data_IF_849978169561
#
_entry.id   IF_849978169561
#
_cell.length_a   1.000
_cell.length_b   1.000
_cell.length_c   1.000
_cell.angle_alpha   90.00
_cell.angle_beta   90.00
_cell.angle_gamma   90.00
#
_symmetry.space_group_name_H-M   'P 1'
#
loop_
_entity.id
_entity.type
_entity.pdbx_description
1 polymer ?
#
# COMPACT_ATOMS: atom_id res chain seq x y z
N UNK A 1 -3.05 12.62 -12.30
CA UNK A 1 -2.09 11.58 -13.24
C UNK A 1 -3.22 10.55 -12.98
N UNK A 2 -2.98 9.19 -14.13
CA UNK A 2 -3.21 8.15 -14.29
C UNK A 2 -2.98 7.07 -13.47
N UNK A 3 -4.01 6.46 -13.02
CA UNK A 3 -3.65 5.10 -11.94
C UNK A 3 -3.13 3.78 -13.19
N UNK A 4 -1.77 3.38 -12.78
CA UNK A 4 -1.24 2.54 -13.32
C UNK A 4 -1.37 0.93 -12.65
N UNK A 5 -1.51 1.09 -11.08
CA UNK A 5 -1.64 0.46 -10.87
C UNK A 5 -3.23 -0.76 -10.90
N UNK A 6 -3.93 -0.60 -11.76
CA UNK A 6 -5.08 -1.60 -11.99
C UNK A 6 -4.84 -1.77 -12.97
N UNK A 7 -3.50 -2.03 -14.19
CA UNK A 7 -3.30 -2.87 -15.38
C UNK A 7 -3.21 -4.05 -15.23
N UNK A 8 -4.12 -5.28 -15.84
CA UNK A 8 -4.53 -6.31 -15.79
C UNK A 8 -3.19 -7.22 -16.15
N UNK A 9 -2.27 -6.62 -16.77
CA UNK A 9 -1.15 -7.37 -16.99
C UNK A 9 0.15 -7.30 -15.88
N UNK A 10 0.05 -6.44 -15.14
CA UNK A 10 0.86 -6.75 -13.68
C UNK A 10 0.56 -8.11 -13.26
N UNK A 11 1.91 -8.28 -12.81
CA UNK A 11 2.03 -9.76 -12.33
C UNK A 11 2.97 -9.19 -10.91
N UNK A 12 2.19 -9.51 -9.62
CA UNK A 12 3.01 -9.67 -8.50
C UNK A 12 4.18 -10.57 -8.21
N UNK A 13 5.90 -10.28 -8.10
CA UNK A 13 6.58 -11.37 -7.74
C UNK A 13 6.16 -11.96 -6.04
N UNK A 14 5.51 -11.53 -5.59
CA UNK A 14 4.88 -12.83 -4.77
C UNK A 14 3.81 -13.56 -5.21
N UNK A 15 4.25 -14.61 -4.40
CA UNK A 15 3.07 -15.94 -4.94
C UNK A 15 1.24 -15.22 -4.82
N UNK A 16 0.86 -15.00 -5.47
CA UNK A 16 -0.99 -14.83 -5.55
C UNK A 16 -1.36 -15.71 -5.90
N UNK A 17 -2.29 -16.82 -5.02
CA UNK A 17 -3.59 -17.48 -5.68
C UNK A 17 -4.15 -16.79 -6.64
N UNK A 18 -4.40 -17.06 -7.54
CA UNK A 18 -5.55 -17.10 -9.13
C UNK A 18 -7.03 -16.88 -8.83
N UNK A 19 -7.27 -17.45 -7.94
CA UNK A 19 -8.90 -16.98 -7.15
C UNK A 19 -8.83 -15.69 -6.38
N UNK A 20 -7.45 -15.04 -5.83
CA UNK A 20 -7.54 -14.46 -4.75
C UNK A 20 -8.16 -13.26 -5.01
N UNK A 21 -8.56 -12.69 -4.50
CA UNK A 21 -10.02 -11.02 -4.13
C UNK A 21 -8.63 -10.07 -3.96
N UNK A 22 -7.18 -10.82 -3.51
CA UNK A 22 -6.35 -9.12 -3.60
C UNK A 22 -5.27 -9.91 -4.48
N UNK A 23 -5.68 -9.69 -5.98
CA UNK A 23 -4.76 -9.71 -6.70
C UNK A 23 -3.76 -8.04 -6.69
N UNK A 24 -2.35 -8.06 -7.40
CA UNK A 24 -1.92 -6.63 -7.32
C UNK A 24 -2.69 -5.41 -8.04
N UNK A 25 -3.31 -6.32 -8.36
CA UNK A 25 -4.70 -4.84 -9.18
C UNK A 25 -5.29 -4.04 -8.57
N UNK A 26 -5.45 -4.57 -6.90
CA UNK A 26 -6.30 -4.33 -5.81
C UNK A 26 -5.83 -3.50 -5.24
N UNK A 27 -4.53 -3.63 -4.43
CA UNK A 27 -3.88 -3.19 -3.87
C UNK A 27 -5.04 -2.35 -2.38
N UNK A 28 -6.19 -3.05 -1.64
CA UNK A 28 -6.76 -2.13 -0.54
C UNK A 28 -5.89 -1.68 0.71
N UNK A 29 -6.08 -0.47 0.98
CA UNK A 29 -6.19 0.39 2.18
C UNK A 29 -6.24 -0.12 3.52
N UNK A 30 -5.71 -0.81 4.77
CA UNK A 30 -6.58 -1.01 5.77
C UNK A 30 -5.49 -0.84 6.86
N UNK A 31 -6.27 -0.65 8.26
CA UNK A 31 -5.13 -0.83 9.43
C UNK A 31 -4.83 -2.27 10.02
N UNK A 32 -3.95 -2.44 10.56
CA UNK A 32 -3.52 -3.70 11.23
C UNK A 32 -2.47 -3.82 12.22
N UNK A 33 -2.63 -5.32 13.27
CA UNK A 33 -1.48 -5.03 14.16
C UNK A 33 -0.76 -5.63 13.76
N UNK A 34 0.96 -5.36 13.61
CA UNK A 34 1.93 -6.45 13.60
C UNK A 34 2.32 -7.71 14.69
N UNK A 35 3.24 -8.31 14.47
CA UNK A 35 3.24 -8.75 15.43
C UNK A 35 4.23 -8.63 16.70
N UNK A 36 4.61 -7.56 16.69
CA UNK A 36 5.69 -6.54 17.71
C UNK A 36 4.24 -5.66 18.76
N UNK A 37 3.02 -5.82 18.06
CA UNK A 37 1.86 -4.96 18.76
C UNK A 37 2.11 -3.51 18.06
N UNK A 38 2.52 -3.23 17.01
CA UNK A 38 2.20 -1.71 15.98
C UNK A 38 1.26 -1.95 15.49
N UNK A 39 0.51 -0.57 15.50
CA UNK A 39 -0.58 -0.47 14.65
C UNK A 39 -0.36 0.25 13.90
N UNK A 40 -0.24 0.07 12.48
CA UNK A 40 0.19 0.47 11.16
C UNK A 40 -0.76 0.32 10.13
N UNK A 41 -0.78 1.02 9.46
CA UNK A 41 -1.67 1.45 8.02
C UNK A 41 -0.92 0.27 7.09
N UNK A 42 -1.90 -0.27 5.95
CA UNK A 42 -0.93 -1.58 5.61
C UNK A 42 -2.02 -1.43 4.00
N UNK A 43 -0.67 -2.80 3.32
CA UNK A 43 -2.07 -3.41 1.84
C UNK A 43 -1.98 -4.83 2.18
N UNK A 44 -2.86 -5.17 0.92
CA UNK A 44 -2.47 -6.67 1.24
C UNK A 44 -2.68 -7.40 -0.69
N UNK A 45 -1.78 -7.84 -0.65
CA UNK A 45 -1.61 -8.70 -1.80
C UNK A 45 -1.32 -10.40 -1.80
N UNK A 46 -2.44 -10.60 -2.34
CA UNK A 46 -2.39 -12.27 -1.84
C UNK A 46 -3.02 -12.85 -0.51
N UNK A 47 -2.15 -13.25 -0.11
CA UNK A 47 -1.95 -13.90 1.93
C UNK A 47 -0.89 -12.83 2.50
N UNK A 48 -0.36 -12.22 1.59
CA UNK A 48 0.26 -11.11 2.16
C UNK A 48 -0.23 -9.69 2.97
N UNK A 49 -0.08 -9.52 4.37
CA UNK A 49 0.12 -7.87 4.57
C UNK A 49 1.36 -7.13 4.72
N UNK A 50 1.11 -5.97 3.69
CA UNK A 50 2.03 -5.16 3.65
C UNK A 50 2.02 -3.96 4.76
N UNK A 51 3.56 -3.71 5.61
CA UNK A 51 3.33 -2.71 6.24
C UNK A 51 3.81 -1.28 5.54
N UNK A 52 3.23 -0.60 5.67
CA UNK A 52 3.53 0.86 4.85
C UNK A 52 3.97 1.46 5.29
N UNK A 53 4.08 1.40 6.81
CA UNK A 53 4.63 2.09 7.68
C UNK A 53 6.15 1.70 7.53
N UNK A 54 6.48 0.11 7.52
CA UNK A 54 7.73 0.04 7.36
C UNK A 54 8.50 0.54 5.72
N UNK A 55 7.56 0.64 5.06
CA UNK A 55 7.86 1.01 3.27
C UNK A 55 8.19 2.42 3.51
N UNK A 56 7.66 3.10 4.23
CA UNK A 56 8.21 5.04 4.55
C UNK A 56 9.23 5.13 5.48
N UNK A 57 9.64 4.15 6.26
CA UNK A 57 10.59 4.24 6.76
C UNK A 57 11.61 3.56 6.33
N UNK A 58 12.09 2.65 5.17
CA UNK A 58 13.03 2.40 4.34
C UNK A 58 12.70 3.47 3.28
N UNK A 59 12.22 4.23 2.99
CA UNK A 59 12.14 5.04 1.76
C UNK A 59 11.83 4.78 0.60
N UNK A 60 10.74 3.87 0.67
CA UNK A 60 10.26 3.49 -0.58
C UNK A 60 9.27 4.41 -1.46
N UNK A 61 8.96 5.49 -0.28
CA UNK A 61 7.67 6.28 -0.96
C UNK A 61 8.48 7.79 -0.98
N UNK A 62 9.49 7.79 -1.21
CA UNK A 62 10.56 8.56 -1.87
C UNK A 62 9.96 9.14 -2.90
N UNK A 63 10.03 10.53 -3.06
CA UNK A 63 9.42 12.00 -4.18
C UNK A 63 7.65 11.59 -4.19
N UNK A 64 7.29 11.31 -2.83
CA UNK A 64 5.77 11.62 -3.12
C UNK A 64 5.51 12.44 -1.57
N UNK A 65 4.79 13.57 -1.39
CA UNK A 65 4.30 14.03 -0.39
C UNK A 65 3.94 13.86 0.38
N UNK A 66 4.16 13.16 1.28
CA UNK A 66 3.79 12.42 2.69
C UNK A 66 4.38 12.67 3.94
N UNK A 67 3.17 13.20 4.70
CA UNK A 67 3.51 13.49 6.57
C UNK A 67 4.47 12.41 7.22
N UNK A 68 5.36 12.68 7.47
CA UNK A 68 6.25 12.10 8.49
C UNK A 68 5.07 11.20 9.57
N UNK A 69 5.47 10.02 9.11
CA UNK A 69 4.64 8.62 10.38
C UNK A 69 3.28 8.66 9.60
N UNK A 70 3.04 9.42 8.97
CA UNK A 70 1.64 8.96 8.19
C UNK A 70 1.04 7.70 7.91
N UNK A 71 1.68 6.61 7.98
CA UNK A 71 1.24 5.21 7.88
C UNK A 71 1.44 4.08 9.61
N UNK A 72 1.90 5.13 10.52
CA UNK A 72 2.01 4.69 11.78
C UNK A 72 0.97 5.24 12.57
N UNK A 73 -0.46 4.93 11.87
CA UNK A 73 -1.55 5.55 12.91
C UNK A 73 -2.73 4.72 12.99
N UNK A 74 -3.38 4.80 13.82
CA UNK A 74 -4.87 3.67 14.21
C UNK A 74 -6.16 3.71 13.11
N UNK A 75 -6.13 4.81 12.09
CA UNK A 75 -7.34 4.74 11.12
C UNK A 75 -6.39 5.20 9.86
N UNK A 76 -7.59 5.12 9.21
CA UNK A 76 -7.16 5.86 7.57
C UNK A 76 -7.19 7.28 7.41
N UNK A 77 -8.06 8.02 8.09
CA UNK A 77 -8.26 9.59 8.12
C UNK A 77 -7.29 10.13 7.50
N UNK A 78 -6.10 10.69 8.16
CA UNK A 78 -5.33 11.49 7.92
C UNK A 78 -5.06 10.90 6.00
N UNK A 79 -4.29 10.02 5.80
CA UNK A 79 -4.13 9.15 4.38
C UNK A 79 -5.02 9.78 3.24
N UNK A 80 -6.61 9.51 3.57
CA UNK A 80 -7.52 9.45 2.83
C UNK A 80 -7.88 11.34 2.60
N UNK A 81 -7.70 11.91 4.04
CA UNK A 81 -7.91 13.70 3.80
C UNK A 81 -6.74 13.92 2.99
N UNK A 82 -6.18 13.51 2.84
CA UNK A 82 -4.76 14.21 1.83
C UNK A 82 -5.09 14.03 0.28
N UNK A 83 -6.05 13.08 0.02
CA UNK A 83 -6.94 13.49 -0.94
C UNK A 83 -6.64 12.45 -2.04
N UNK A 84 -7.10 12.91 -3.71
CA UNK A 84 -6.96 12.06 -4.38
C UNK A 84 -5.92 12.03 -5.38
N UNK A 85 -5.04 12.45 -4.85
CA UNK A 85 -3.13 12.54 -5.68
C UNK A 85 -2.58 11.72 -4.69
N UNK A 86 -2.45 11.69 -3.05
CA UNK A 86 -1.75 11.22 -2.76
C UNK A 86 -1.83 9.83 -2.62
N UNK A 87 -2.85 9.02 -2.96
CA UNK A 87 -3.32 7.62 -2.30
C UNK A 87 -3.18 6.75 -4.01
N UNK A 88 -3.14 7.81 -5.24
CA UNK A 88 -2.76 7.06 -6.18
C UNK A 88 -1.27 6.98 -6.51
N UNK A 89 -0.60 8.14 -6.03
CA UNK A 89 0.78 8.03 -6.13
C UNK A 89 1.59 6.99 -5.20
N UNK A 90 0.86 6.91 -4.12
CA UNK A 90 1.02 5.41 -3.43
C UNK A 90 0.69 4.36 -3.89
N UNK A 91 -0.55 4.01 -4.58
CA UNK A 91 -0.89 2.89 -5.00
C UNK A 91 0.17 2.28 -6.22
N UNK A 92 0.59 3.50 -6.83
CA UNK A 92 1.16 3.50 -8.20
C UNK A 92 2.62 2.78 -8.14
N UNK A 93 3.23 3.63 -6.69
CA UNK A 93 4.28 3.10 -5.96
C UNK A 93 4.30 1.49 -5.41
N UNK A 94 3.38 1.24 -4.75
CA UNK A 94 3.19 -0.04 -4.12
C UNK A 94 2.96 -0.76 -5.52
N UNK A 95 2.44 -0.43 -6.84
CA UNK A 95 2.31 -1.60 -7.53
C UNK A 95 3.79 -2.20 -8.57
N UNK A 96 4.34 -0.81 -8.48
CA UNK A 96 6.17 -1.46 -9.49
C UNK A 96 6.79 -1.80 -8.29
N UNK A 97 6.99 -1.43 -7.05
CA UNK A 97 7.44 -1.94 -5.92
C UNK A 97 7.30 -3.79 -6.04
N UNK A 98 5.79 -4.10 -6.23
CA UNK A 98 5.07 -5.70 -6.33
C UNK A 98 5.11 -6.14 -6.88
N UNK A 99 5.33 -5.41 -8.86
CA UNK A 99 5.49 -6.03 -10.05
C UNK A 99 6.97 -6.96 -10.23
#
# INVERSE_FOLDING_TARGET
MPISANDPTRKSWLDVPVNSDFPIQNIPFGVFITKDDVVTIGTRIGDFAIDMGALQQLGYFEGIELTDDMFMQDTLNDFISDGKKTWRLVRNRLSDIFD
#
